data_IF_773091588758
#
_entry.id   IF_773091588758
#
_cell.length_a   1.000
_cell.length_b   1.000
_cell.length_c   1.000
_cell.angle_alpha   90.00
_cell.angle_beta   90.00
_cell.angle_gamma   90.00
#
_symmetry.space_group_name_H-M   'P 1'
#
loop_
_entity.id
_entity.type
_entity.pdbx_description
1 polymer ?
#
# COMPACT_ATOMS: atom_id res chain seq x y z
N UNK A 1 -2.33 -15.89 17.43
CA UNK A 1 -1.00 -15.68 18.63
C UNK A 1 -1.51 -16.74 19.16
N UNK A 2 -0.63 -18.13 19.25
CA UNK A 2 -0.17 -18.66 20.60
C UNK A 2 0.07 -17.93 21.43
N UNK A 3 -0.36 -17.56 22.66
CA UNK A 3 0.20 -17.49 23.95
C UNK A 3 0.84 -18.06 24.78
N UNK A 4 2.01 -17.80 24.68
CA UNK A 4 3.23 -18.48 25.61
C UNK A 4 3.02 -18.04 27.35
N UNK A 5 1.74 -17.11 27.66
CA UNK A 5 1.85 -17.17 29.42
C UNK A 5 0.71 -18.13 29.58
N UNK A 6 1.05 -18.72 30.79
CA UNK A 6 0.00 -19.46 32.05
C UNK A 6 -1.51 -19.30 31.62
N UNK A 7 -2.24 -19.77 31.01
CA UNK A 7 -4.02 -20.06 30.75
C UNK A 7 -4.04 -20.56 32.73
N UNK A 8 -5.48 -20.44 32.83
CA UNK A 8 -6.00 -21.07 34.32
C UNK A 8 -5.71 -22.39 34.38
N UNK A 9 -5.86 -22.78 33.28
CA UNK A 9 -5.85 -24.77 33.33
C UNK A 9 -4.01 -24.86 33.52
N UNK A 10 -3.42 -24.05 33.03
CA UNK A 10 -2.05 -24.64 32.91
C UNK A 10 -1.44 -24.47 34.82
N UNK A 11 -1.91 -23.61 35.76
CA UNK A 11 -1.62 -23.23 36.92
C UNK A 11 -1.62 -24.27 37.75
N UNK A 12 -3.45 -25.55 37.29
CA UNK A 12 -3.46 -26.28 37.44
C UNK A 12 -2.77 -27.72 37.48
N UNK A 13 -2.32 -27.51 36.25
CA UNK A 13 -1.34 -28.47 35.86
C UNK A 13 -0.15 -28.89 36.43
N UNK A 14 0.66 -27.53 36.48
CA UNK A 14 1.87 -26.90 37.23
C UNK A 14 1.65 -27.47 38.66
N UNK A 15 0.75 -26.93 39.56
CA UNK A 15 0.55 -27.11 40.64
C UNK A 15 0.07 -29.00 40.80
N UNK A 16 0.07 -30.27 40.29
CA UNK A 16 -0.59 -31.19 40.26
C UNK A 16 1.38 -31.97 39.76
N UNK A 17 1.99 -31.57 39.13
CA UNK A 17 3.33 -32.24 39.18
C UNK A 17 4.49 -31.50 40.13
N UNK A 18 3.61 -30.65 40.91
CA UNK A 18 4.78 -30.17 41.63
C UNK A 18 4.38 -30.35 43.38
N UNK A 19 3.28 -31.43 43.30
CA UNK A 19 2.51 -32.27 44.50
C UNK A 19 1.89 -30.86 45.13
N UNK A 20 1.40 -31.91 46.95
CA UNK A 20 0.87 -31.24 47.67
C UNK A 20 1.39 -30.23 48.96
N UNK A 21 2.97 -30.13 48.45
CA UNK A 21 3.90 -29.59 49.22
C UNK A 21 3.47 -27.90 49.03
N UNK A 22 3.69 -27.41 50.90
CA UNK A 22 2.92 -25.53 50.83
C UNK A 22 3.50 -24.78 50.25
N UNK A 23 5.03 -25.14 49.24
CA UNK A 23 5.43 -24.09 47.92
C UNK A 23 4.71 -24.71 46.85
N UNK A 24 4.03 -25.08 46.57
CA UNK A 24 4.13 -25.60 45.16
C UNK A 24 3.05 -24.39 44.69
N UNK A 25 2.03 -23.63 45.01
CA UNK A 25 1.18 -22.82 44.65
C UNK A 25 2.44 -21.47 44.68
N UNK A 26 3.08 -21.19 45.38
CA UNK A 26 4.32 -20.01 45.30
C UNK A 26 4.87 -20.23 44.09
N UNK A 27 5.74 -21.37 44.13
CA UNK A 27 6.34 -21.69 42.59
C UNK A 27 5.71 -21.71 41.13
N UNK A 28 4.28 -22.46 41.73
CA UNK A 28 3.54 -22.35 40.38
C UNK A 28 3.00 -21.14 39.77
N UNK A 29 2.60 -20.24 40.63
CA UNK A 29 2.42 -18.68 40.56
C UNK A 29 3.38 -17.95 40.08
N UNK A 30 4.81 -18.01 40.38
CA UNK A 30 6.38 -17.38 40.21
C UNK A 30 6.53 -17.83 38.79
N UNK A 31 7.23 -19.23 38.37
CA UNK A 31 6.73 -19.42 37.06
C UNK A 31 6.09 -18.88 35.96
N UNK A 32 4.40 -18.91 35.77
CA UNK A 32 3.32 -18.68 35.29
C UNK A 32 3.58 -16.88 35.56
N UNK A 33 4.11 -15.83 35.91
CA UNK A 33 4.16 -14.64 35.93
C UNK A 33 5.51 -14.33 35.02
N UNK A 34 6.89 -15.27 35.17
CA UNK A 34 8.06 -14.93 34.56
C UNK A 34 7.31 -15.31 32.85
N UNK A 35 6.89 -17.01 32.81
CA UNK A 35 6.04 -17.37 31.25
C UNK A 35 5.21 -15.51 30.95
N UNK A 36 4.57 -15.08 31.69
CA UNK A 36 3.84 -13.51 31.46
C UNK A 36 4.62 -12.89 31.13
N UNK A 37 5.43 -12.45 31.32
CA UNK A 37 6.49 -11.44 31.06
C UNK A 37 7.42 -11.80 29.50
N UNK A 38 7.59 -13.02 29.70
CA UNK A 38 7.95 -13.03 28.61
C UNK A 38 7.39 -13.17 27.24
N UNK A 39 6.19 -13.58 27.39
CA UNK A 39 4.95 -13.35 26.68
C UNK A 39 4.65 -11.98 25.98
N UNK A 40 4.75 -11.23 27.25
CA UNK A 40 4.81 -9.76 26.76
C UNK A 40 5.77 -9.54 25.72
N UNK A 41 6.59 -9.33 26.46
CA UNK A 41 8.19 -9.01 25.54
C UNK A 41 8.16 -9.22 24.79
N UNK A 42 8.04 -10.78 24.08
CA UNK A 42 7.86 -11.27 22.74
C UNK A 42 6.74 -10.94 22.24
N UNK A 43 5.64 -10.14 22.95
CA UNK A 43 4.43 -9.39 21.82
C UNK A 43 4.48 -7.89 21.51
N UNK A 44 5.47 -7.13 22.39
CA UNK A 44 5.94 -6.35 22.30
C UNK A 44 7.58 -6.14 20.83
N UNK A 45 8.49 -7.19 21.14
CA UNK A 45 9.49 -6.99 20.07
C UNK A 45 8.77 -7.54 18.74
N UNK A 46 8.01 -8.65 18.55
CA UNK A 46 6.57 -8.54 17.39
C UNK A 46 6.44 -7.21 17.05
N UNK A 47 5.81 -6.59 17.33
CA UNK A 47 5.30 -5.40 17.30
C UNK A 47 6.30 -4.72 16.44
N UNK A 48 7.56 -4.28 17.21
CA UNK A 48 8.42 -3.06 16.78
C UNK A 48 9.09 -3.76 15.51
N UNK A 49 9.18 -5.05 15.34
CA UNK A 49 9.78 -5.41 14.07
C UNK A 49 8.85 -5.50 12.68
N UNK A 50 7.29 -5.88 13.25
CA UNK A 50 6.31 -5.78 12.17
C UNK A 50 5.82 -4.09 11.58
N UNK A 51 6.38 -3.64 12.61
CA UNK A 51 6.19 -1.78 12.32
C UNK A 51 7.38 -1.17 11.71
N UNK A 52 8.60 -1.87 12.20
CA UNK A 52 9.93 -1.12 11.36
C UNK A 52 9.99 -2.04 10.13
N UNK A 53 9.52 -3.17 9.42
CA UNK A 53 9.37 -3.09 8.55
C UNK A 53 8.44 -3.15 7.35
N UNK A 54 7.37 -2.39 7.71
CA UNK A 54 6.36 -1.64 7.13
C UNK A 54 6.71 -0.10 7.23
N UNK A 55 7.15 0.50 8.23
CA UNK A 55 7.74 1.84 8.11
C UNK A 55 8.78 1.51 6.71
N UNK A 56 9.71 0.81 6.72
CA UNK A 56 10.79 0.86 5.90
C UNK A 56 10.40 0.23 4.15
N UNK A 57 9.50 -0.70 4.41
CA UNK A 57 8.79 -0.37 3.17
C UNK A 57 7.73 0.65 2.36
N UNK A 58 7.09 1.40 3.55
CA UNK A 58 6.61 2.70 2.86
C UNK A 58 7.73 3.23 2.87
N UNK A 59 8.97 3.48 3.39
CA UNK A 59 9.98 4.55 2.92
C UNK A 59 10.74 3.90 1.51
N UNK A 60 10.41 2.92 0.87
CA UNK A 60 10.41 2.29 -0.43
C UNK A 60 9.47 2.73 -1.27
N UNK A 61 8.70 2.77 -0.85
CA UNK A 61 7.09 3.12 -2.13
C UNK A 61 7.26 4.23 -2.00
N UNK A 62 6.84 5.17 -1.11
CA UNK A 62 7.47 7.01 -1.57
C UNK A 62 8.85 6.56 -1.91
N UNK A 63 9.75 6.46 -2.15
CA UNK A 63 10.58 6.36 -3.47
C UNK A 63 10.71 6.14 -4.43
N UNK A 64 9.10 5.81 -4.76
CA UNK A 64 8.50 5.96 -6.51
C UNK A 64 7.96 6.96 -6.68
N UNK A 65 8.04 8.15 -5.80
CA UNK A 65 7.77 9.18 -6.57
C UNK A 65 8.52 9.97 -6.65
N UNK A 66 9.76 9.89 -6.43
CA UNK A 66 11.11 10.17 -7.32
C UNK A 66 11.11 9.02 -8.44
N UNK A 67 10.90 8.24 -8.27
CA UNK A 67 11.11 7.36 -9.63
C UNK A 67 9.89 7.75 -10.89
N UNK A 68 8.71 7.79 -10.35
CA UNK A 68 8.23 8.58 -11.33
C UNK A 68 8.37 9.82 -11.91
N UNK A 69 8.71 11.11 -11.16
CA UNK A 69 9.29 12.49 -10.92
C UNK A 69 10.26 11.71 -12.41
N UNK A 70 11.38 11.23 -12.05
CA UNK A 70 12.60 11.08 -13.17
C UNK A 70 12.14 10.23 -14.49
N UNK A 71 11.27 9.12 -14.21
CA UNK A 71 10.62 8.75 -15.76
C UNK A 71 9.74 9.94 -16.66
N UNK A 72 9.06 10.26 -16.05
CA UNK A 72 8.09 11.46 -16.46
C UNK A 72 9.21 12.52 -17.28
N UNK A 73 10.26 13.11 -16.10
CA UNK A 73 10.80 14.05 -16.57
C UNK A 73 11.73 13.49 -17.87
N UNK A 74 12.46 12.60 -18.14
CA UNK A 74 12.82 12.06 -19.09
C UNK A 74 12.08 11.92 -20.14
N UNK A 75 10.79 12.09 -20.44
CA UNK A 75 9.83 10.99 -21.45
C UNK A 75 9.20 12.45 -21.71
N UNK A 76 9.07 13.77 -21.13
CA UNK A 76 8.53 14.89 -21.63
C UNK A 76 9.39 15.65 -22.36
N UNK A 77 8.85 16.58 -23.00
CA UNK A 77 10.09 17.86 -23.73
C UNK A 77 10.69 18.87 -22.71
N UNK A 78 12.04 19.06 -22.73
CA UNK A 78 12.31 19.44 -22.08
C UNK A 78 12.42 21.10 -21.31
N UNK A 79 11.11 21.62 -22.27
CA UNK A 79 10.51 23.05 -21.40
C UNK A 79 9.38 22.40 -20.24
N UNK A 80 8.84 21.01 -20.50
CA UNK A 80 7.95 20.58 -19.39
C UNK A 80 9.01 20.19 -18.07
N UNK A 81 9.95 19.49 -18.17
CA UNK A 81 10.77 18.94 -17.12
C UNK A 81 10.38 19.59 -15.67
N UNK A 82 10.78 20.59 -15.59
CA UNK A 82 10.56 20.99 -14.45
C UNK A 82 8.68 21.12 -13.55
N UNK A 83 7.71 21.49 -14.42
CA UNK A 83 6.56 21.34 -14.53
C UNK A 83 5.98 19.76 -13.90
N UNK A 84 6.84 18.95 -14.48
CA UNK A 84 6.13 17.40 -13.89
C UNK A 84 6.83 17.03 -12.78
N UNK A 85 8.16 17.43 -12.69
CA UNK A 85 8.63 17.16 -11.44
C UNK A 85 8.17 17.74 -10.33
N UNK A 86 7.65 19.19 -10.29
CA UNK A 86 7.27 20.04 -9.56
C UNK A 86 6.09 18.82 -8.67
N UNK A 87 4.91 18.65 -10.13
CA UNK A 87 3.66 17.93 -9.89
C UNK A 87 4.08 16.83 -9.14
N UNK A 88 4.88 16.12 -9.44
CA UNK A 88 4.92 15.04 -8.55
C UNK A 88 5.19 14.83 -7.14
N UNK A 89 5.72 16.26 -6.34
CA UNK A 89 5.98 16.75 -5.34
C UNK A 89 4.87 17.01 -4.64
N UNK A 90 3.36 17.80 -5.38
CA UNK A 90 2.76 18.05 -4.99
C UNK A 90 1.69 16.75 -5.18
N UNK A 91 1.85 16.05 -5.89
CA UNK A 91 1.10 14.85 -5.32
C UNK A 91 1.03 14.16 -4.35
N UNK A 92 2.50 14.10 -3.68
CA UNK A 92 2.74 13.44 -2.09
C UNK A 92 2.15 14.84 -0.70
N UNK A 93 2.45 16.00 -1.65
CA UNK A 93 1.45 16.88 -0.55
C UNK A 93 0.74 16.72 -0.14
N UNK A 94 -0.22 17.24 -1.63
CA UNK A 94 -1.92 17.36 -1.38
C UNK A 94 -2.20 16.03 -1.24
N UNK A 95 -2.24 15.06 -1.90
CA UNK A 95 -2.45 14.15 -1.25
C UNK A 95 -1.90 13.49 0.18
N UNK A 96 -1.09 14.08 0.91
CA UNK A 96 -0.79 13.71 2.31
C UNK A 96 -1.72 14.42 2.72
N UNK A 97 -1.90 15.61 2.61
CA UNK A 97 -3.45 16.41 3.30
C UNK A 97 -4.50 15.68 2.76
N UNK A 98 -5.11 15.58 1.72
CA UNK A 98 -6.40 14.95 1.28
C UNK A 98 -6.29 13.60 1.77
N UNK A 99 -5.43 12.52 1.92
CA UNK A 99 -5.72 11.40 2.77
C UNK A 99 -5.86 11.33 3.77
N UNK A 100 -5.08 12.20 5.09
CA UNK A 100 -5.26 12.50 6.11
C UNK A 100 -6.61 13.09 6.22
N UNK A 101 -7.23 13.76 5.97
CA UNK A 101 -8.03 14.93 6.18
C UNK A 101 -9.39 13.78 6.10
N UNK A 102 -9.52 13.09 4.74
CA UNK A 102 -10.59 12.25 4.33
C UNK A 102 -10.30 11.14 3.63
N UNK A 103 -9.31 10.62 2.98
CA UNK A 103 -9.30 9.59 2.34
C UNK A 103 -8.79 8.25 3.14
N UNK A 104 -8.25 8.26 4.27
CA UNK A 104 -8.37 7.64 5.47
C UNK A 104 -9.76 7.05 6.02
N UNK A 105 -10.30 7.87 6.02
CA UNK A 105 -12.02 7.49 6.86
C UNK A 105 -12.35 6.66 5.90
N UNK A 106 -12.53 7.25 4.46
CA UNK A 106 -13.05 6.65 3.42
C UNK A 106 -12.41 5.18 3.23
N UNK A 107 -11.12 5.02 3.53
CA UNK A 107 -11.18 3.42 3.08
C UNK A 107 -10.61 2.46 4.25
N UNK A 108 -10.51 2.41 5.50
CA UNK A 108 -10.71 2.42 6.52
C UNK A 108 -11.07 2.57 8.01
N UNK A 109 -12.29 3.78 7.98
CA UNK A 109 -12.59 4.33 9.12
C UNK A 109 -13.98 3.28 9.28
N UNK A 110 -14.22 2.57 10.32
CA UNK A 110 -15.24 1.86 10.51
C UNK A 110 -15.75 2.41 11.38
N UNK A 111 -16.99 2.48 12.20
CA UNK A 111 -17.21 2.90 13.07
C UNK A 111 -19.19 2.64 12.82
N UNK A 112 -19.99 2.05 14.13
CA UNK A 112 -21.70 1.96 14.08
C UNK A 112 -21.68 0.47 13.22
N UNK A 113 -22.40 0.66 12.12
CA UNK A 113 -22.76 -0.10 11.48
C UNK A 113 -22.22 -0.33 10.15
N UNK A 114 -21.33 -1.84 9.89
CA UNK A 114 -20.53 -1.84 8.80
C UNK A 114 -21.13 -1.40 7.25
N UNK A 115 -20.18 -0.71 6.45
CA UNK A 115 -20.92 -0.26 5.07
C UNK A 115 -19.45 -0.44 4.06
N UNK A 116 -20.42 -1.70 3.41
CA UNK A 116 -19.36 -2.37 2.46
C UNK A 116 -19.02 -1.38 1.12
N UNK A 117 -19.33 -0.38 1.02
CA UNK A 117 -18.70 0.69 -0.15
C UNK A 117 -17.97 1.87 0.44
N UNK A 118 -18.56 2.70 1.14
CA UNK A 118 -17.35 3.83 1.79
C UNK A 118 -17.03 3.60 3.38
N UNK A 119 -15.84 3.87 3.75
CA UNK A 119 -15.57 4.24 5.43
C UNK A 119 -16.42 5.52 5.74
N UNK A 120 -16.30 5.83 7.16
CA UNK A 120 -17.43 6.64 7.72
C UNK A 120 -16.69 7.07 9.34
N UNK A 121 -15.73 7.25 9.60
CA UNK A 121 -15.26 7.39 10.95
C UNK A 121 -13.73 7.89 10.72
N UNK A 122 -12.95 8.07 11.92
CA UNK A 122 -11.76 8.46 11.66
C UNK A 122 -10.95 9.41 10.94
N UNK A 123 -12.36 10.93 10.94
CA UNK A 123 -12.02 11.88 9.64
C UNK A 123 -10.22 12.60 10.51
N UNK A 124 -9.63 12.67 9.52
CA UNK A 124 -8.40 13.25 10.24
C UNK A 124 -7.81 12.88 11.45
N UNK A 125 -8.10 11.26 11.46
CA UNK A 125 -7.45 10.39 12.50
C UNK A 125 -8.12 10.98 14.08
N UNK A 126 -9.23 11.63 14.09
CA UNK A 126 -9.85 11.68 15.23
C UNK A 126 -10.35 10.82 15.37
N UNK A 127 -10.53 10.74 17.39
CA UNK A 127 -11.43 9.53 17.73
C UNK A 127 -10.15 8.06 17.35
N UNK A 128 -9.05 8.05 17.21
CA UNK A 128 -8.40 7.32 16.79
C UNK A 128 -7.86 7.28 18.60
N UNK A 129 -7.33 5.96 19.14
CA UNK A 129 -6.62 5.42 20.59
C UNK A 129 -5.12 6.03 20.05
N UNK A 130 -4.62 6.98 20.82
CA UNK A 130 -3.14 7.36 20.22
C UNK A 130 -2.25 6.55 21.02
N UNK A 131 -2.46 5.34 21.60
CA UNK A 131 -1.44 4.47 22.16
C UNK A 131 -1.74 3.19 21.23
N UNK A 132 -2.45 3.14 20.55
CA UNK A 132 -2.67 1.39 20.01
C UNK A 132 -3.25 1.87 18.32
N UNK A 133 -2.94 2.87 17.81
CA UNK A 133 -3.67 2.93 16.49
C UNK A 133 -1.87 2.94 15.82
N UNK A 134 -2.06 1.77 14.70
CA UNK A 134 -1.23 1.81 13.58
C UNK A 134 -0.93 2.65 13.04
N UNK A 135 -0.03 4.00 13.26
CA UNK A 135 0.08 5.03 12.39
C UNK A 135 1.33 4.88 11.25
N UNK A 136 2.03 3.38 11.08
CA UNK A 136 2.78 3.00 10.23
C UNK A 136 1.81 2.66 8.89
N UNK A 137 0.51 1.94 9.23
CA UNK A 137 0.16 1.40 8.37
C UNK A 137 -0.65 2.68 7.89
N UNK A 138 -1.17 3.52 8.53
CA UNK A 138 -1.67 4.88 7.93
C UNK A 138 -0.67 5.34 6.78
N UNK A 139 0.48 5.56 7.01
CA UNK A 139 1.95 6.26 6.34
C UNK A 139 2.04 4.94 5.29
N UNK A 140 1.66 3.84 4.93
CA UNK A 140 2.01 2.83 4.13
C UNK A 140 0.79 3.03 2.93
N UNK A 141 -0.28 3.18 3.45
CA UNK A 141 -1.51 3.61 2.77
C UNK A 141 -1.61 4.89 1.91
N UNK A 142 -1.22 5.92 2.89
CA UNK A 142 -0.71 6.98 2.10
C UNK A 142 0.38 6.81 1.10
N UNK A 143 0.87 6.10 1.35
CA UNK A 143 2.19 6.22 -0.04
C UNK A 143 1.59 5.33 -1.24
N UNK A 144 0.60 4.31 -0.78
CA UNK A 144 -0.18 3.62 -1.91
C UNK A 144 -0.74 5.02 -3.01
N UNK A 145 -1.58 5.64 -2.03
CA UNK A 145 -2.41 6.47 -2.50
C UNK A 145 -2.25 7.24 -3.44
N UNK A 146 -0.84 7.86 -2.94
CA UNK A 146 0.07 8.57 -3.87
C UNK A 146 0.78 8.23 -5.20
N UNK A 147 1.01 7.46 -4.87
CA UNK A 147 1.40 6.15 -6.24
C UNK A 147 0.80 6.19 -7.61
N UNK A 148 -0.93 6.26 -6.98
CA UNK A 148 -2.18 6.25 -7.84
C UNK A 148 -2.11 7.41 -8.71
N UNK A 149 -1.99 8.76 -7.71
CA UNK A 149 -1.43 9.78 -8.56
C UNK A 149 -0.84 9.85 -9.38
N UNK A 150 1.15 9.35 -9.02
CA UNK A 150 1.88 9.35 -9.88
C UNK A 150 2.12 8.44 -11.23
N UNK A 151 1.35 7.49 -10.90
CA UNK A 151 0.55 6.81 -12.44
C UNK A 151 -0.56 7.89 -13.00
N UNK A 152 -1.03 8.34 -12.61
CA UNK A 152 -2.36 9.22 -13.63
C UNK A 152 -1.46 10.33 -14.16
N UNK A 153 -0.19 11.26 -13.56
CA UNK A 153 0.47 12.11 -14.17
C UNK A 153 1.29 12.05 -15.27
N UNK A 154 1.56 10.95 -15.50
CA UNK A 154 2.09 10.58 -16.73
C UNK A 154 1.20 10.39 -17.99
N UNK A 155 -0.21 9.99 -17.87
CA UNK A 155 -1.07 9.69 -19.12
C UNK A 155 -1.65 11.49 -19.47
N UNK A 156 -1.43 12.53 -18.02
CA UNK A 156 -1.61 13.51 -18.83
C UNK A 156 -0.61 14.72 -18.82
N UNK A 157 0.48 14.64 -18.60
CA UNK A 157 1.45 14.62 -19.04
C UNK A 157 1.69 15.94 -20.00
N UNK A 158 2.19 17.05 -20.49
CA UNK A 158 2.27 18.21 -21.11
C UNK A 158 1.19 18.46 -21.52
N UNK A 159 -0.23 17.90 -20.87
CA UNK A 159 -1.86 18.95 -21.65
C UNK A 159 -2.47 19.32 -20.14
N UNK A 160 -2.52 19.13 -19.24
CA UNK A 160 -3.31 19.49 -18.57
C UNK A 160 -2.34 20.66 -17.24
N UNK A 161 -3.35 21.53 -17.01
CA UNK A 161 -3.09 22.91 -16.58
C UNK A 161 -2.62 22.40 -14.71
N UNK A 162 -1.44 23.27 -14.32
CA UNK A 162 -0.93 23.06 -13.21
C UNK A 162 -2.01 22.92 -11.99
N UNK A 163 -2.70 23.77 -12.05
CA UNK A 163 -4.06 24.18 -11.08
C UNK A 163 -5.47 22.65 -10.83
N UNK A 164 -5.39 22.28 -12.14
CA UNK A 164 -5.96 21.46 -12.33
C UNK A 164 -4.99 19.86 -12.07
N UNK A 165 -3.81 20.07 -12.40
CA UNK A 165 -3.63 18.41 -11.69
C UNK A 165 -3.27 18.90 -10.47
N UNK A 166 -3.26 19.81 -9.15
CA UNK A 166 -3.66 19.60 -8.11
C UNK A 166 -5.01 19.40 -7.90
N UNK A 167 -6.18 19.69 -8.17
CA UNK A 167 -7.71 19.37 -7.99
C UNK A 167 -7.31 17.92 -8.35
N UNK A 168 -7.08 17.26 -9.39
CA UNK A 168 -7.40 15.90 -9.68
C UNK A 168 -6.52 14.91 -8.48
N UNK A 169 -5.41 15.41 -8.23
CA UNK A 169 -4.75 14.30 -7.33
C UNK A 169 -5.32 14.71 -5.87
N UNK A 170 -5.91 15.72 -5.17
CA UNK A 170 -6.73 15.99 -4.02
C UNK A 170 -7.82 15.08 -4.27
N UNK A 171 -8.31 15.18 -5.39
CA UNK A 171 -9.70 14.16 -5.66
C UNK A 171 -9.49 13.06 -5.79
N UNK A 172 -8.64 12.56 -6.21
CA UNK A 172 -7.78 10.91 -6.90
C UNK A 172 -7.81 10.42 -5.12
N UNK A 173 -6.75 11.07 -4.31
CA UNK A 173 -6.44 10.42 -3.19
C UNK A 173 -7.15 10.57 -2.07
N UNK A 174 -8.03 11.81 -2.05
CA UNK A 174 -9.37 11.64 -0.65
C UNK A 174 -10.25 11.27 -0.82
N UNK A 175 -11.04 10.78 -2.49
CA UNK A 175 -11.94 10.41 -2.42
C UNK A 175 -12.06 8.66 -3.30
N UNK A 176 -11.49 9.26 -4.27
CA UNK A 176 -11.36 7.87 -5.88
C UNK A 176 -11.20 7.18 -5.16
N UNK A 177 -9.73 6.93 -4.91
CA UNK A 177 -8.46 5.81 -4.59
C UNK A 177 -9.05 5.19 -3.10
N UNK A 178 -9.77 5.96 -2.06
CA UNK A 178 -10.01 5.34 -1.16
C UNK A 178 -11.15 4.62 -0.96
N UNK A 179 -11.85 4.70 -1.43
CA UNK A 179 -13.47 4.41 -2.05
C UNK A 179 -13.19 2.85 -2.81
N UNK A 180 -12.35 2.54 -3.71
CA UNK A 180 -11.83 1.37 -4.12
C UNK A 180 -11.01 0.45 -3.46
N UNK A 181 -10.53 1.09 -2.27
CA UNK A 181 -9.00 0.43 -1.69
C UNK A 181 -10.16 0.06 -0.29
N UNK A 182 -11.59 0.59 0.35
CA UNK A 182 -12.13 0.35 1.04
C UNK A 182 -12.89 -1.40 0.26
N UNK A 183 -13.49 -0.67 -0.61
CA UNK A 183 -13.97 -2.37 -1.45
C UNK A 183 -13.19 -3.40 -1.17
N UNK A 184 -11.94 -3.40 -1.61
CA UNK A 184 -11.28 -4.68 -1.87
C UNK A 184 -10.69 -5.01 -0.31
N UNK A 185 -9.60 -4.02 0.30
CA UNK A 185 -9.10 -3.88 1.94
C UNK A 185 -9.79 -3.71 2.79
N UNK A 186 -10.78 -3.23 3.09
CA UNK A 186 -11.44 -3.03 4.46
C UNK A 186 -12.07 -4.42 4.53
N UNK A 187 -12.23 -4.76 5.70
CA UNK A 187 -12.88 -6.07 6.50
C UNK A 187 -14.61 -5.79 5.98
N UNK A 188 -15.29 -4.66 5.99
CA UNK A 188 -16.20 -4.39 5.90
C UNK A 188 -16.19 -4.43 4.15
N UNK A 189 -15.72 -4.03 3.08
CA UNK A 189 -15.57 -3.93 1.54
C UNK A 189 -16.11 -4.82 1.14
N UNK A 190 -17.47 -4.64 0.30
CA UNK A 190 -18.10 -5.75 -0.60
C UNK A 190 -17.46 -6.58 -1.62
N UNK A 191 -16.48 -5.92 -1.62
CA UNK A 191 -15.46 -6.87 -2.68
C UNK A 191 -14.54 -7.91 -1.93
N UNK A 192 -14.18 -7.25 -1.09
CA UNK A 192 -12.96 -7.64 -0.02
C UNK A 192 -13.17 -9.08 0.13
N UNK A 193 -11.99 -10.08 0.03
CA UNK A 193 -11.79 -11.53 0.64
C UNK A 193 -11.60 -12.14 1.72
N UNK A 194 -11.17 -10.73 2.74
CA UNK A 194 -11.13 -10.54 4.15
C UNK A 194 -12.15 -9.93 5.04
N UNK A 195 -13.38 -9.82 4.02
CA UNK A 195 -14.79 -9.14 4.60
C UNK A 195 -15.09 -10.29 5.76
N UNK A 196 -15.64 -9.61 7.07
CA UNK A 196 -16.22 -10.42 7.69
C UNK A 196 -17.69 -11.07 7.29
N UNK A 197 -17.62 -12.58 7.47
CA UNK A 197 -18.77 -13.06 6.57
C UNK A 197 -19.96 -12.72 7.49
N UNK A 198 -20.56 -11.78 7.26
CA UNK A 198 -21.63 -11.72 7.58
C UNK A 198 -23.41 -12.42 6.49
N UNK A 199 -24.40 -12.48 7.06
CA UNK A 199 -25.61 -12.44 5.44
C UNK A 199 -25.49 -12.19 4.25
N UNK A 200 -24.79 -13.55 3.14
CA UNK A 200 -24.70 -13.42 2.03
C UNK A 200 -23.41 -13.59 1.67
N UNK A 201 -22.41 -13.89 2.90
CA UNK A 201 -21.41 -14.76 2.42
C UNK A 201 -20.40 -13.46 1.59
N UNK A 202 -18.87 -14.18 1.06
CA UNK A 202 -17.79 -13.63 0.49
C UNK A 202 -18.50 -13.18 -1.41
N UNK A 203 -18.21 -11.97 -1.92
CA UNK A 203 -18.64 -12.12 -3.62
C UNK A 203 -17.89 -13.34 -4.29
N UNK A 204 -19.11 -14.04 -5.33
CA UNK A 204 -18.87 -15.02 -5.99
C UNK A 204 -17.95 -16.48 -4.68
N UNK A 205 -18.16 -16.36 -3.59
CA UNK A 205 -17.89 -17.21 -2.52
C UNK A 205 -16.28 -17.21 -1.99
N UNK A 206 -15.60 -16.10 -2.68
CA UNK A 206 -13.90 -15.90 -2.21
C UNK A 206 -13.82 -14.20 -2.33
N UNK A 207 -14.50 -13.89 -3.01
CA UNK A 207 -14.28 -11.98 -2.78
C UNK A 207 -13.13 -11.80 -3.70
N UNK A 208 -12.93 -10.94 -4.11
CA UNK A 208 -11.52 -10.41 -5.07
C UNK A 208 -10.45 -10.09 -4.10
N UNK A 209 -9.00 -10.97 -4.73
CA UNK A 209 -7.99 -10.71 -3.96
C UNK A 209 -6.86 -9.59 -4.59
N UNK A 210 -6.93 -8.90 -3.91
CA UNK A 210 -5.99 -8.01 -4.34
C UNK A 210 -4.82 -7.73 -3.44
N UNK A 211 -3.48 -8.19 -3.84
CA UNK A 211 -2.81 -8.59 -2.26
C UNK A 211 -1.85 -7.08 -2.44
N UNK A 212 -1.68 -6.57 -3.60
CA UNK A 212 -0.50 -5.26 -3.39
C UNK A 212 -0.89 -4.36 -4.40
N UNK A 213 -2.26 -3.78 -4.90
CA UNK A 213 -2.72 -2.95 -5.66
C UNK A 213 -2.41 -3.43 -7.03
N UNK A 214 -2.93 -4.27 -7.47
CA UNK A 214 -3.11 -4.40 -8.82
C UNK A 214 -4.35 -3.57 -9.81
N UNK A 215 -5.82 -3.93 -8.66
CA UNK A 215 -6.57 -2.99 -8.67
C UNK A 215 -6.71 -1.88 -8.31
N UNK A 216 -6.60 -1.87 -6.79
CA UNK A 216 -6.59 -0.61 -6.07
C UNK A 216 -5.59 0.58 -6.54
N UNK A 217 -4.24 0.29 -7.35
CA UNK A 217 -3.52 1.61 -7.15
C UNK A 217 -3.30 1.43 -8.47
N UNK A 218 -2.70 0.61 -9.42
CA UNK A 218 -2.61 0.38 -10.89
C UNK A 218 -3.70 0.76 -11.99
N UNK A 219 -4.61 -0.10 -12.04
CA UNK A 219 -6.15 0.09 -12.49
C UNK A 219 -6.61 1.46 -12.15
N UNK A 220 -6.71 1.70 -10.59
CA UNK A 220 -7.05 3.14 -10.67
C UNK A 220 -6.36 4.40 -11.44
N UNK A 221 -4.91 4.25 -11.07
CA UNK A 221 -4.42 5.34 -11.47
C UNK A 221 -3.96 5.00 -13.08
N UNK A 222 -4.56 3.59 -13.71
CA UNK A 222 -4.31 3.80 -14.99
C UNK A 222 -5.87 4.54 -15.93
N UNK A 223 -6.96 3.95 -14.95
CA UNK A 223 -8.34 4.24 -15.65
C UNK A 223 -8.13 5.62 -15.40
N UNK A 224 -7.53 6.58 -13.84
CA UNK A 224 -8.16 7.76 -14.30
C UNK A 224 -6.97 8.41 -15.60
N UNK A 225 -5.96 7.78 -15.41
CA UNK A 225 -4.71 8.63 -16.66
C UNK A 225 -5.81 8.03 -18.25
N UNK A 226 -5.91 7.09 -18.37
CA UNK A 226 -7.56 6.90 -19.67
C UNK A 226 -7.84 8.27 -19.81
N UNK A 227 -8.83 7.96 -18.64
CA UNK A 227 -10.13 9.32 -19.35
C UNK A 227 -9.64 10.56 -18.81
N UNK A 228 -8.42 10.92 -18.29
CA UNK A 228 -7.65 12.14 -18.34
C UNK A 228 -6.77 12.63 -20.03
N UNK A 229 -6.30 11.40 -20.52
CA UNK A 229 -5.83 11.78 -21.70
C UNK A 229 -7.21 11.83 -22.84
N UNK A 230 -7.97 11.20 -22.35
CA UNK A 230 -9.26 10.88 -23.69
C UNK A 230 -10.21 12.45 -23.60
N UNK A 231 -10.28 12.19 -22.17
CA UNK A 231 -11.16 14.18 -22.36
C UNK A 231 -10.09 15.09 -22.84
N UNK A 232 -8.95 15.55 -22.32
CA UNK A 232 -8.28 16.22 -22.55
C UNK A 232 -7.62 16.54 -24.37
N UNK A 233 -7.96 15.62 -24.66
CA UNK A 233 -7.15 15.35 -25.99
C UNK A 233 -5.78 15.16 -26.15
N UNK A 234 -5.47 15.16 -27.61
CA UNK A 234 -3.81 15.25 -27.56
C UNK A 234 -3.10 16.42 -27.17
N UNK A 235 -1.57 16.25 -27.07
CA UNK A 235 -1.04 17.15 -26.56
C UNK A 235 -0.96 18.35 -27.62
N UNK A 236 -0.46 19.61 -27.73
CA UNK A 236 -0.75 21.23 -28.57
C UNK A 236 0.15 20.51 -28.96
N UNK A 237 -0.13 20.30 -30.77
CA UNK A 237 1.23 20.59 -31.75
C UNK A 237 1.63 18.97 -32.00
N UNK A 238 1.15 17.97 -31.34
CA UNK A 238 0.68 16.61 -31.62
C UNK A 238 0.42 15.98 -33.05
N UNK A 239 -0.37 16.29 -33.56
CA UNK A 239 -0.60 16.98 -35.04
C UNK A 239 -0.77 17.80 -35.80
N UNK A 240 -0.27 17.73 -37.13
CA UNK A 240 -0.18 19.02 -37.95
C UNK A 240 -1.28 19.36 -38.46
N UNK A 241 -1.79 20.27 -39.35
CA UNK A 241 -3.07 20.68 -40.13
C UNK A 241 -3.83 20.00 -41.03
N UNK A 242 -2.46 18.99 -41.57
CA UNK A 242 -3.53 17.61 -42.70
C UNK A 242 -3.65 16.68 -41.88
N UNK A 243 -3.09 16.39 -39.90
CA UNK A 243 -3.57 15.12 -39.27
C UNK A 243 -2.37 14.41 -39.37
N UNK A 244 -1.12 14.57 -40.05
CA UNK A 244 0.25 13.82 -39.23
C UNK A 244 0.71 13.62 -37.97
N UNK A 245 0.98 12.72 -37.40
CA UNK A 245 1.42 12.73 -36.46
C UNK A 245 3.03 13.35 -36.19
N UNK A 246 3.31 14.29 -35.40
CA UNK A 246 4.44 14.59 -35.13
C UNK A 246 5.13 14.13 -34.05
N UNK A 247 6.70 14.34 -34.31
CA UNK A 247 7.56 13.77 -33.28
C UNK A 247 8.12 14.42 -31.97
N UNK A 248 7.44 14.02 -31.16
CA UNK A 248 7.29 14.43 -29.80
C UNK A 248 8.66 13.42 -28.43
N UNK A 249 9.85 13.73 -28.77
CA UNK A 249 10.62 12.86 -28.37
C UNK A 249 10.43 13.50 -26.67
N UNK A 250 11.27 12.33 -25.70
CA UNK A 250 11.27 12.86 -24.60
C UNK A 250 12.91 13.33 -24.57
N UNK A 251 13.60 14.16 -23.80
CA UNK A 251 14.45 14.98 -23.71
C UNK A 251 15.60 14.20 -23.25
N UNK A 252 15.33 13.01 -22.31
CA UNK A 252 16.48 12.15 -21.41
C UNK A 252 16.15 10.93 -21.14
N UNK A 253 17.08 10.30 -22.06
CA UNK A 253 16.85 8.87 -21.76
C UNK A 253 17.29 8.12 -20.27
N UNK A 254 18.64 9.07 -19.99
CA UNK A 254 19.02 8.94 -18.86
C UNK A 254 17.99 8.85 -17.52
N UNK A 255 17.41 10.01 -17.64
CA UNK A 255 16.18 9.93 -16.38
C UNK A 255 15.35 9.64 -16.58
N UNK A 256 15.07 8.60 -17.71
CA UNK A 256 14.15 7.68 -17.86
C UNK A 256 14.53 6.36 -17.35
N UNK A 257 15.92 5.88 -17.86
CA UNK A 257 16.11 4.49 -17.17
C UNK A 257 16.73 4.71 -15.49
N UNK A 258 16.95 6.05 -14.92
CA UNK A 258 16.89 6.35 -13.66
C UNK A 258 15.67 6.06 -12.97
N UNK A 259 14.38 7.05 -13.54
CA UNK A 259 13.21 6.48 -12.77
C UNK A 259 12.70 5.24 -12.94
N UNK A 260 13.04 4.14 -14.11
CA UNK A 260 12.90 2.94 -14.07
C UNK A 260 13.56 2.43 -12.71
N UNK A 261 14.51 2.59 -12.76
CA UNK A 261 15.47 1.63 -11.70
C UNK A 261 14.45 2.07 -10.26
N UNK A 262 14.22 2.87 -9.82
CA UNK A 262 13.77 3.83 -8.81
C UNK A 262 12.31 3.33 -8.42
N UNK A 263 11.39 2.80 -9.48
CA UNK A 263 10.61 2.40 -9.32
C UNK A 263 10.40 0.64 -9.02
N UNK A 264 11.79 0.11 -9.71
CA UNK A 264 11.83 -0.68 -9.20
C UNK A 264 12.51 -1.45 -8.04
N UNK A 265 13.24 -0.36 -7.18
CA UNK A 265 13.55 -0.22 -6.32
C UNK A 265 12.64 -0.15 -5.03
N UNK A 266 11.69 0.68 -5.72
CA UNK A 266 10.27 0.57 -4.64
C UNK A 266 9.60 -0.31 -5.03
N UNK A 267 9.14 -0.86 -5.94
CA UNK A 267 8.13 -2.46 -5.83
C UNK A 267 8.99 -3.35 -4.71
N UNK A 268 10.42 -3.47 -3.95
CA UNK A 268 10.26 -4.42 -3.12
C UNK A 268 9.67 -3.77 -1.76
N UNK A 269 9.48 -2.45 -1.57
CA UNK A 269 8.93 -2.00 -0.61
C UNK A 269 7.18 -2.19 -0.72
N UNK A 270 6.40 -2.06 -2.15
CA UNK A 270 5.15 -2.06 -2.59
C UNK A 270 4.54 -3.73 -2.38
N UNK A 271 5.31 -4.64 -3.49
CA UNK A 271 4.84 -5.83 -3.61
C UNK A 271 5.42 -6.58 -1.87
N UNK A 272 6.68 -6.95 -1.81
CA UNK A 272 6.74 -7.72 -0.20
C UNK A 272 6.04 -7.12 0.84
N UNK A 273 5.98 -5.75 0.53
CA UNK A 273 5.72 -5.15 2.14
C UNK A 273 4.35 -5.06 2.17
N UNK A 274 3.14 -5.53 0.98
CA UNK A 274 1.69 -5.76 1.13
C UNK A 274 1.64 -6.91 2.18
N UNK A 275 2.44 -7.76 2.64
CA UNK A 275 2.08 -8.53 4.03
C UNK A 275 1.85 -8.11 5.18
N UNK A 276 2.36 -6.42 4.87
CA UNK A 276 2.00 -5.43 6.47
C UNK A 276 2.62 -6.28 7.44
N UNK A 277 2.91 -7.28 8.04
CA UNK A 277 3.43 -7.94 8.91
C UNK A 277 4.29 -9.36 8.87
N UNK A 278 5.28 -9.38 9.40
CA UNK A 278 6.61 -10.63 8.75
C UNK A 278 6.37 -11.44 9.48
N UNK A 279 6.33 -11.40 11.31
CA UNK A 279 5.96 -12.28 12.12
C UNK A 279 4.53 -13.47 12.51
N UNK A 280 3.26 -13.01 11.97
CA UNK A 280 2.45 -13.62 11.30
C UNK A 280 2.70 -14.42 11.17
N UNK A 281 2.15 -15.87 11.61
CA UNK A 281 2.17 -17.08 11.03
C UNK A 281 1.38 -17.09 9.34
N UNK A 282 2.53 -18.30 8.97
CA UNK A 282 1.65 -17.91 7.11
C UNK A 282 2.62 -19.63 6.66
N UNK A 283 1.56 -20.26 6.38
CA UNK A 283 1.78 -21.96 6.28
C UNK A 283 2.23 -22.91 6.88
N UNK A 284 1.78 -22.67 8.38
CA UNK A 284 1.75 -23.54 9.82
C UNK A 284 3.14 -22.80 10.71
N UNK A 285 3.88 -23.04 10.59
CA UNK A 285 4.65 -22.52 11.75
C UNK A 285 5.93 -21.69 10.66
N UNK A 286 5.63 -21.53 9.75
CA UNK A 286 6.77 -20.23 9.16
C UNK A 286 6.12 -18.66 9.33
N UNK A 287 6.91 -17.96 9.49
CA UNK A 287 6.31 -16.40 9.25
C UNK A 287 5.90 -15.92 8.09
N UNK A 288 5.22 -14.56 8.14
CA UNK A 288 4.91 -14.06 6.95
C UNK A 288 6.37 -13.94 5.92
N UNK A 289 7.36 -13.49 6.57
CA UNK A 289 8.65 -13.44 5.90
C UNK A 289 9.10 -14.27 4.88
N UNK A 290 9.37 -15.69 5.28
CA UNK A 290 8.77 -16.90 3.75
C UNK A 290 8.14 -16.51 2.44
N UNK A 291 7.06 -15.46 2.81
CA UNK A 291 6.38 -15.08 1.44
C UNK A 291 6.80 -14.32 1.06
N UNK A 292 7.13 -12.91 2.15
CA UNK A 292 8.22 -11.79 1.74
C UNK A 292 9.26 -12.48 0.71
N UNK A 293 10.03 -13.16 1.17
CA UNK A 293 11.19 -13.64 0.21
C UNK A 293 10.55 -13.79 -1.08
N UNK A 294 9.55 -14.71 -1.53
CA UNK A 294 9.44 -15.44 -2.31
C UNK A 294 8.65 -14.38 -3.26
N UNK A 295 7.63 -13.38 -2.55
CA UNK A 295 7.18 -12.42 -3.30
C UNK A 295 8.64 -11.60 -3.50
N UNK A 296 9.51 -11.25 -3.43
CA UNK A 296 10.72 -10.43 -3.76
C UNK A 296 11.27 -11.18 -4.76
N UNK A 297 10.95 -12.50 -5.31
CA UNK A 297 11.80 -13.06 -6.01
C UNK A 297 10.92 -12.96 -7.51
N UNK A 298 9.75 -12.92 -7.13
CA UNK A 298 8.53 -13.06 -8.22
C UNK A 298 8.54 -11.24 -8.64
N UNK A 299 8.50 -10.84 -7.81
CA UNK A 299 8.79 -8.84 -8.20
C UNK A 299 9.79 -9.22 -9.43
N UNK A 300 10.88 -9.25 -8.53
CA UNK A 300 12.38 -9.30 -10.12
C UNK A 300 12.05 -10.43 -11.15
N UNK A 301 11.47 -11.45 -10.94
CA UNK A 301 11.40 -12.28 -12.15
C UNK A 301 10.27 -11.44 -13.01
N UNK A 302 9.19 -11.02 -12.77
CA UNK A 302 8.59 -10.42 -13.77
C UNK A 302 8.71 -8.97 -14.10
N UNK A 303 9.50 -8.03 -13.70
CA UNK A 303 9.82 -7.00 -14.24
C UNK A 303 11.25 -7.75 -15.49
N UNK A 304 12.28 -8.24 -14.39
CA UNK A 304 12.96 -8.75 -15.65
C UNK A 304 12.58 -9.17 -17.02
N UNK A 305 11.35 -10.24 -17.09
CA UNK A 305 10.64 -10.96 -17.81
C UNK A 305 10.04 -9.88 -19.41
N UNK A 306 9.17 -8.61 -18.19
CA UNK A 306 8.31 -7.73 -19.08
C UNK A 306 9.70 -6.87 -19.63
N UNK A 307 10.83 -6.72 -19.10
CA UNK A 307 11.64 -5.39 -20.31
C UNK A 307 12.25 -6.47 -20.60
N UNK A 308 12.81 -7.79 -21.16
CA UNK A 308 13.25 -8.60 -21.77
C UNK A 308 12.14 -8.64 -22.97
N UNK A 309 11.20 -9.35 -22.81
CA UNK A 309 10.07 -9.13 -23.35
C UNK A 309 9.41 -7.89 -24.58
N UNK A 310 9.39 -7.15 -23.57
CA UNK A 310 9.58 -5.91 -24.50
C UNK A 310 10.62 -5.28 -25.41
N UNK A 311 11.57 -5.36 -24.82
CA UNK A 311 12.79 -5.32 -26.00
C UNK A 311 12.66 -6.22 -27.11
N UNK A 312 12.48 -7.48 -27.03
CA UNK A 312 12.09 -7.91 -28.49
C UNK A 312 10.96 -7.95 -28.92
N UNK A 313 9.67 -7.63 -28.21
CA UNK A 313 8.64 -7.52 -28.77
C UNK A 313 8.77 -6.58 -30.12
N UNK A 314 9.81 -5.72 -29.77
CA UNK A 314 9.54 -4.37 -30.63
C UNK A 314 10.34 -4.62 -31.85
N UNK A 315 11.17 -5.90 -32.33
CA UNK A 315 11.65 -5.95 -33.45
C UNK A 315 10.44 -7.03 -34.38
N UNK A 316 9.73 -7.72 -33.97
CA UNK A 316 8.63 -8.15 -34.20
C UNK A 316 7.48 -6.77 -35.08
#
# INVERSE_FOLDING_TARGET
MTTYGCAAGDLTILQGYLGASGNATGLSEFLCSKLDGIDARLGFTTLAVDNTYLLFSTYLVFAMQLGFAMLCAGSVRAKNTMNIMLTNVLDAACGGISYYVFGFAFAFGQGGKPNGFIGHANWGLQNVPNASFDYSFFLFQWAFAIAAAGITSGSIAERTQFVAYLVYSSVLTGFVYPIVSHWLWSTDGWLSATKSVGPGGLLFGSGAIDFAGSGVVHMVGGLAGFWGAFIEGPRIGRFDKSGNSMNFRGHSATLVVLGTFLLWFGWYGFNPGSFLKILVPYEGVKGNWSGVGRTAVTTTLAGSTAGVTTLFGKRL
#
